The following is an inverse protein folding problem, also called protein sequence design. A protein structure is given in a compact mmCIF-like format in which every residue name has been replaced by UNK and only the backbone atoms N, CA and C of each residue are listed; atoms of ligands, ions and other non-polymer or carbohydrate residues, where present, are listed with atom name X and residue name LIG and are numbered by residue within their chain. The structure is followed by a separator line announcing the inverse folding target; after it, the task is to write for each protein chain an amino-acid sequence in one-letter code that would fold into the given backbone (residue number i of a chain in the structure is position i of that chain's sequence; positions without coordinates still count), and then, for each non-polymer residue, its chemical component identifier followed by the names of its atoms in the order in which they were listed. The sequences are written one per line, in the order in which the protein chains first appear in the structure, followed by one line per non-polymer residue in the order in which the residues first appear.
data_IF_509815707588
#
_entry.id   IF_509815707588
#
_cell.length_a   1.000
_cell.length_b   1.000
_cell.length_c   1.000
_cell.angle_alpha   90.00
_cell.angle_beta   90.00
_cell.angle_gamma   90.00
#
_symmetry.space_group_name_H-M   'P 1'
#
loop_
_entity.id
_entity.type
_entity.pdbx_description
1 polymer ?
#
# COMPACT_ATOMS: atom_id res chain seq x y z
N UNK A 1 -7.93 -12.21 11.15
CA UNK A 1 -7.87 -10.79 11.93
C UNK A 1 -6.02 -10.44 12.11
N UNK A 2 -5.58 -11.86 12.32
CA UNK A 2 -3.55 -11.42 12.94
C UNK A 2 -3.09 -11.19 10.91
N UNK A 3 -3.45 -11.23 9.47
CA UNK A 3 -3.02 -10.71 8.48
C UNK A 3 -3.40 -9.57 8.19
N UNK A 4 -3.83 -8.71 8.12
CA UNK A 4 -3.92 -7.47 8.18
C UNK A 4 -2.91 -6.70 9.03
N UNK A 5 -2.91 -7.37 9.92
CA UNK A 5 -1.43 -6.53 10.94
C UNK A 5 -0.72 -6.59 10.30
N UNK A 6 -0.17 -7.95 9.99
CA UNK A 6 1.03 -8.28 9.07
C UNK A 6 0.77 -7.41 7.70
N UNK A 7 0.04 -7.33 7.36
CA UNK A 7 -0.19 -6.46 5.83
C UNK A 7 0.50 -5.08 6.02
N UNK A 8 0.10 -4.20 7.31
CA UNK A 8 0.14 -3.03 7.38
C UNK A 8 1.69 -2.88 7.79
N UNK A 9 2.69 -3.63 8.16
CA UNK A 9 3.91 -3.75 8.57
C UNK A 9 4.63 -3.65 7.14
N UNK A 10 3.61 -3.64 5.87
CA UNK A 10 4.46 -3.12 4.83
C UNK A 10 4.03 -2.10 4.18
N UNK A 11 3.02 -1.03 4.55
CA UNK A 11 2.50 0.11 4.08
C UNK A 11 3.61 0.93 4.52
N UNK A 12 4.90 1.24 4.74
CA UNK A 12 5.68 2.32 5.35
C UNK A 12 7.08 1.61 5.04
N UNK A 13 7.96 2.72 4.47
CA UNK A 13 9.36 2.03 4.21
C UNK A 13 9.42 0.97 3.24
N UNK A 14 8.77 0.91 2.46
CA UNK A 14 8.73 0.10 1.36
C UNK A 14 9.23 0.32 -0.45
N UNK A 15 9.52 1.39 -0.34
CA UNK A 15 9.66 2.00 -1.78
C UNK A 15 10.38 1.33 -2.87
N UNK A 16 11.52 0.30 -2.36
CA UNK A 16 12.70 -0.23 -3.21
C UNK A 16 11.98 -1.80 -3.33
N UNK A 17 11.36 -2.04 -2.70
CA UNK A 17 10.60 -3.52 -3.06
C UNK A 17 9.00 -2.66 -3.62
N UNK A 18 7.81 -2.14 -3.21
CA UNK A 18 7.29 -1.62 -3.96
C UNK A 18 7.32 -1.25 -5.71
N UNK A 19 8.64 -0.61 -5.94
CA UNK A 19 9.21 0.19 -7.15
C UNK A 19 9.53 -1.26 -7.98
N UNK A 20 9.69 -2.67 -7.26
CA UNK A 20 9.52 -3.77 -8.12
C UNK A 20 8.75 -4.71 -8.22
N UNK A 21 7.60 -4.26 -8.14
CA UNK A 21 6.17 -4.82 -8.43
C UNK A 21 5.19 -4.23 -9.32
N UNK A 22 4.61 -4.94 -10.11
CA UNK A 22 3.21 -4.84 -11.00
C UNK A 22 2.63 -4.18 -10.60
N UNK A 23 1.77 -4.33 -9.20
CA UNK A 23 0.49 -3.81 -8.71
C UNK A 23 0.72 -3.48 -7.68
N UNK A 24 -0.30 -2.70 -6.95
CA UNK A 24 -0.28 -2.11 -5.39
C UNK A 24 -1.61 -1.63 -5.51
N UNK A 25 -1.87 -1.17 -3.84
CA UNK A 25 -3.88 -1.05 -3.84
C UNK A 25 -3.30 -0.38 -2.57
N UNK A 26 -4.26 1.04 -2.42
CA UNK A 26 -4.46 1.90 -1.62
C UNK A 26 -5.64 1.17 -0.48
N UNK A 27 -5.35 0.89 0.61
CA UNK A 27 -6.57 0.28 1.52
C UNK A 27 -7.29 1.70 2.47
N UNK A 28 -7.01 3.09 1.79
CA UNK A 28 -7.82 3.87 1.88
C UNK A 28 -9.05 4.56 1.25
N UNK A 29 -8.26 4.26 -0.21
CA UNK A 29 -9.61 4.74 -1.37
C UNK A 29 -9.91 3.33 -1.96
N UNK A 30 -9.40 2.11 -1.84
CA UNK A 30 -9.88 0.80 -2.22
C UNK A 30 -8.90 1.13 -4.01
N UNK A 31 -8.29 1.57 -4.30
CA UNK A 31 -7.85 1.43 -5.93
C UNK A 31 -6.63 0.89 -5.77
N UNK A 32 -6.79 -0.05 -6.76
CA UNK A 32 -6.04 -0.91 -7.27
C UNK A 32 -4.66 -0.74 -8.98
N UNK A 33 -3.90 -0.34 -8.59
CA UNK A 33 -2.96 0.55 -9.85
C UNK A 33 -1.71 0.24 -10.05
N UNK A 34 -1.10 0.76 -10.75
CA UNK A 34 0.42 0.45 -10.83
C UNK A 34 1.23 1.20 -9.75
N UNK A 35 2.44 0.62 -9.37
CA UNK A 35 3.49 1.86 -8.15
C UNK A 35 3.68 2.56 -9.16
N UNK A 36 4.00 2.07 -11.13
CA UNK A 36 4.72 3.51 -11.84
C UNK A 36 4.14 4.50 -11.91
N UNK A 37 2.83 4.80 -11.15
CA UNK A 37 1.32 6.16 -11.41
C UNK A 37 1.98 6.97 -9.65
N UNK A 38 2.92 6.63 -8.75
CA UNK A 38 3.43 6.64 -7.38
C UNK A 38 4.27 8.00 -7.93
N UNK A 39 4.02 9.03 -7.70
CA UNK A 39 4.85 10.16 -8.31
C UNK A 39 5.56 10.82 -6.83
N UNK A 40 4.73 10.65 -5.32
CA UNK A 40 5.17 11.33 -4.60
C UNK A 40 5.56 9.91 -3.24
N UNK A 41 6.62 10.66 -2.70
CA UNK A 41 7.03 9.31 -1.82
C UNK A 41 7.02 10.10 -0.20
N UNK A 42 6.32 10.27 0.97
CA UNK A 42 7.23 10.93 2.34
C UNK A 42 8.62 10.41 2.36
N UNK A 43 9.68 11.61 2.56
CA UNK A 43 10.88 11.63 2.97
C UNK A 43 10.69 10.62 4.58
N UNK A 44 11.33 9.66 4.53
CA UNK A 44 11.34 8.76 5.96
C UNK A 44 12.81 8.07 5.50
N UNK A 45 12.99 6.87 6.26
CA UNK A 45 14.02 5.73 6.16
C UNK A 45 14.21 5.58 4.94
N UNK A 46 13.09 4.61 3.90
CA UNK A 46 13.44 4.63 2.95
C UNK A 46 12.65 4.54 1.32
N UNK A 47 11.17 5.60 1.75
CA UNK A 47 10.43 6.10 0.99
C UNK A 47 9.07 5.48 1.59
N UNK A 48 7.66 6.03 2.20
CA UNK A 48 6.63 5.35 2.15
C UNK A 48 5.94 6.56 0.86
N UNK A 49 5.04 5.28 0.04
CA UNK A 49 4.40 6.07 -1.20
C UNK A 49 3.14 6.62 -0.42
N UNK A 50 3.13 7.55 -1.60
CA UNK A 50 1.56 8.76 -1.08
C UNK A 50 0.84 8.08 -2.14
N UNK A 51 -0.24 7.74 -1.93
CA UNK A 51 -1.66 7.50 -3.12
C UNK A 51 -2.05 8.47 -4.42
N UNK A 52 -2.05 8.52 -5.02
CA UNK A 52 -1.98 9.58 -6.62
C UNK A 52 -3.40 10.24 -6.53
N UNK A 53 -4.49 9.20 -5.93
CA UNK A 53 -5.61 9.03 -5.88
C UNK A 53 -6.25 9.97 -5.03
N UNK A 54 -5.68 9.52 -3.77
CA UNK A 54 -6.48 10.26 -2.22
C UNK A 54 -5.68 11.36 -1.71
N UNK A 55 -4.03 10.91 -1.86
CA UNK A 55 -3.10 11.50 -1.29
C UNK A 55 -2.41 10.99 0.52
N UNK A 56 -2.93 9.49 0.51
CA UNK A 56 -3.37 9.21 1.26
C UNK A 56 -1.86 7.93 1.91
N UNK A 57 -1.14 7.64 2.47
CA UNK A 57 0.28 7.10 2.95
C UNK A 57 -0.20 5.58 3.02
N UNK A 58 -1.28 4.91 2.55
CA UNK A 58 -1.58 3.59 2.90
C UNK A 58 -1.93 2.95 1.59
N UNK A 59 -0.82 2.45 1.28
CA UNK A 59 -0.56 1.56 0.08
C UNK A 59 0.47 0.42 0.65
N UNK A 60 0.08 -0.77 -0.06
CA UNK A 60 0.68 -1.90 -0.12
C UNK A 60 0.99 -2.66 -1.57
N UNK A 61 2.01 -3.38 -1.77
CA UNK A 61 2.29 -3.90 -3.07
C UNK A 61 2.11 -5.47 -2.86
N UNK A 62 2.23 -6.11 -3.94
CA UNK A 62 2.22 -7.84 -4.25
C UNK A 62 3.75 -8.38 -3.36
N UNK A 63 4.86 -7.32 -3.47
CA UNK A 63 5.90 -7.58 -2.39
C UNK A 63 5.37 -8.01 -1.01
N UNK A 64 4.48 -7.04 -0.54
CA UNK A 64 4.20 -7.38 1.03
C UNK A 64 3.79 -8.78 0.99
N UNK A 65 3.56 -9.65 0.08
CA UNK A 65 2.91 -11.42 0.47
C UNK A 65 1.52 -11.53 0.73
N UNK A 66 0.60 -10.19 0.76
CA UNK A 66 -0.71 -10.58 0.94
C UNK A 66 -1.14 -9.77 -0.38
N UNK A 67 -2.69 -10.62 -0.45
CA UNK A 67 -3.75 -9.94 -1.64
C UNK A 67 -3.48 -8.77 -1.89
N UNK A 68 -3.41 -8.03 -3.06
CA UNK A 68 -3.82 -6.90 -3.51
C UNK A 68 -5.33 -7.06 -4.54
N UNK A 69 -6.44 -7.44 -3.63
CA UNK A 69 -7.66 -7.09 -4.00
C UNK A 69 -8.26 -6.34 -3.18
N UNK A 70 -9.80 -6.05 -3.96
CA UNK A 70 -11.00 -4.87 -3.23
C UNK A 70 -11.28 -5.43 -1.36
N UNK A 71 -11.23 -6.81 -1.79
CA UNK A 71 -11.92 -7.33 -0.60
C UNK A 71 -10.90 -7.38 0.70
N UNK A 72 -9.42 -7.76 0.41
CA UNK A 72 -8.38 -7.36 1.16
C UNK A 72 -8.21 -6.10 2.05
N UNK A 73 -8.02 -5.32 0.71
CA UNK A 73 -8.06 -3.60 0.67
C UNK A 73 -9.06 -2.96 2.20
N UNK A 74 -10.48 -3.26 1.49
CA UNK A 74 -11.46 -2.93 2.84
C UNK A 74 -11.56 -3.43 3.84
N UNK A 75 -10.86 -5.19 4.38
CA UNK A 75 -10.40 -5.78 5.24
C UNK A 75 -9.24 -4.89 6.03
N UNK A 76 -8.30 -3.99 5.33
CA UNK A 76 -7.69 -3.15 5.71
C UNK A 76 -8.26 -1.85 6.25
N UNK A 77 -8.98 -1.23 5.45
CA UNK A 77 -9.83 0.07 5.87
C UNK A 77 -9.96 -0.23 6.95
N UNK A 78 -11.14 -1.26 7.44
CA UNK A 78 -12.18 -0.98 8.68
C UNK A 78 -10.79 -1.30 9.98
N UNK A 79 -10.07 -1.85 9.66
CA UNK A 79 -8.79 -2.15 10.78
C UNK A 79 -8.16 -0.88 11.13
N UNK A 80 -8.27 0.34 10.10
CA UNK A 80 -6.99 1.75 10.25
C UNK A 80 -7.95 2.60 10.40
N UNK A 81 -9.11 2.39 9.52
CA UNK A 81 -9.98 3.70 9.64
C UNK A 81 -11.61 3.53 9.84
#
# INVERSE_FOLDING_TARGET
MEDVFKAHMYSANHKEQLMKDSICGCFYCGKIFSPNEITDWVTDISGTAICPYCGVDSIIGESSGFPITEEFLERMHKQWF
#
